data_IF_304124015132
#
_entry.id   IF_304124015132
#
_cell.length_a   1.000
_cell.length_b   1.000
_cell.length_c   1.000
_cell.angle_alpha   90.00
_cell.angle_beta   90.00
_cell.angle_gamma   90.00
#
_symmetry.space_group_name_H-M   'P 1'
#
loop_
_entity.id
_entity.type
_entity.pdbx_description
1 polymer ?
#
# COMPACT_ATOMS: atom_id res chain seq x y z
N UNK A 1 -3.22 -20.18 8.93
CA UNK A 1 -3.40 -20.89 10.06
C UNK A 1 -2.64 -20.87 11.31
N UNK A 2 -1.40 -20.64 11.22
CA UNK A 2 -0.08 -20.41 12.30
C UNK A 2 -0.70 -19.56 13.03
N UNK A 3 -0.77 -18.27 12.80
CA UNK A 3 -0.72 -17.30 13.80
C UNK A 3 -1.93 -17.08 14.34
N UNK A 4 -3.07 -17.85 14.07
CA UNK A 4 -4.47 -17.82 14.43
C UNK A 4 -4.19 -19.02 16.13
N UNK A 5 -3.28 -20.24 15.68
CA UNK A 5 -3.11 -21.18 16.51
C UNK A 5 -2.16 -20.31 17.67
N UNK A 6 -1.18 -19.56 17.55
CA UNK A 6 -0.40 -18.51 18.58
C UNK A 6 -1.15 -17.80 19.20
N UNK A 7 -2.43 -16.80 19.04
CA UNK A 7 -3.13 -15.99 19.63
C UNK A 7 -4.49 -17.45 20.36
N UNK A 8 -4.40 -18.25 19.70
CA UNK A 8 -5.42 -19.20 20.44
C UNK A 8 -6.28 -19.34 20.25
N UNK A 9 -6.80 -18.51 18.88
CA UNK A 9 -8.08 -18.02 18.22
C UNK A 9 -8.37 -19.37 17.04
N UNK A 10 -9.51 -20.53 16.84
CA UNK A 10 -9.65 -21.44 16.54
C UNK A 10 -10.17 -20.76 14.69
N UNK A 11 -9.21 -21.02 13.48
CA UNK A 11 -9.02 -20.41 12.14
C UNK A 11 -9.81 -21.54 11.58
N UNK A 12 -11.07 -20.89 10.73
CA UNK A 12 -12.03 -21.80 9.70
C UNK A 12 -11.43 -21.56 8.13
N UNK A 13 -11.73 -22.80 7.76
CA UNK A 13 -11.33 -22.58 6.10
C UNK A 13 -12.78 -22.26 5.13
N UNK A 14 -13.07 -21.07 4.41
CA UNK A 14 -13.66 -21.07 3.56
C UNK A 14 -13.74 -21.88 2.02
N UNK A 15 -13.86 -22.33 1.28
CA UNK A 15 -13.17 -22.63 0.21
C UNK A 15 -14.24 -22.15 -1.02
N UNK A 16 -15.26 -21.38 -0.69
CA UNK A 16 -16.49 -20.82 -1.25
C UNK A 16 -17.01 -19.76 -0.77
N UNK A 17 -17.93 -19.31 -1.43
CA UNK A 17 -19.25 -18.04 -1.14
C UNK A 17 -19.91 -18.56 0.00
N UNK A 18 -20.75 -19.79 -0.75
CA UNK A 18 -21.58 -20.32 0.29
C UNK A 18 -21.13 -20.66 1.58
N UNK A 19 -19.73 -21.41 1.66
CA UNK A 19 -18.97 -21.88 2.81
C UNK A 19 -18.85 -20.70 3.85
N UNK A 20 -18.53 -19.85 3.06
CA UNK A 20 -18.06 -18.24 4.00
C UNK A 20 -19.46 -17.68 4.68
N UNK A 21 -19.94 -17.37 3.76
CA UNK A 21 -22.01 -17.26 5.03
C UNK A 21 -22.27 -18.05 5.93
N UNK A 22 -21.81 -19.27 5.70
CA UNK A 22 -22.39 -20.35 6.81
C UNK A 22 -21.18 -19.92 8.05
N UNK A 23 -20.09 -19.95 7.52
CA UNK A 23 -19.22 -19.45 8.35
C UNK A 23 -19.45 -18.26 9.27
N UNK A 24 -19.61 -17.38 8.77
CA UNK A 24 -20.47 -16.13 9.15
C UNK A 24 -21.41 -16.45 10.07
N UNK A 25 -22.23 -16.73 9.49
CA UNK A 25 -23.72 -17.01 10.71
C UNK A 25 -23.55 -17.90 11.63
N UNK A 26 -22.49 -18.67 11.82
CA UNK A 26 -21.92 -19.68 12.92
C UNK A 26 -21.40 -18.32 13.91
N UNK A 27 -20.44 -17.57 13.33
CA UNK A 27 -19.65 -16.82 13.85
C UNK A 27 -20.51 -15.40 13.90
N UNK A 28 -22.01 -15.30 13.80
CA UNK A 28 -22.54 -14.05 14.05
C UNK A 28 -22.57 -13.45 15.58
N UNK A 29 -22.11 -14.06 16.62
CA UNK A 29 -22.02 -13.98 18.39
C UNK A 29 -20.54 -13.18 18.41
N UNK A 30 -19.54 -13.13 17.87
CA UNK A 30 -18.40 -12.75 17.80
C UNK A 30 -18.34 -11.05 17.97
N UNK A 31 -17.82 -10.74 18.51
CA UNK A 31 -17.21 -8.46 18.28
C UNK A 31 -16.68 -8.65 16.71
N UNK A 32 -15.30 -9.37 16.17
CA UNK A 32 -14.92 -9.33 15.50
C UNK A 32 -14.82 -10.89 14.44
N UNK A 33 -14.58 -10.70 13.39
CA UNK A 33 -14.12 -12.01 12.56
C UNK A 33 -13.57 -11.34 11.83
N UNK A 34 -11.98 -11.62 11.52
CA UNK A 34 -10.74 -11.41 10.40
C UNK A 34 -11.13 -12.78 8.95
N UNK A 35 -11.02 -11.97 7.97
CA UNK A 35 -11.08 -12.80 6.48
C UNK A 35 -10.13 -12.59 6.02
N UNK A 36 -9.00 -13.68 6.66
CA UNK A 36 -7.94 -13.67 5.37
C UNK A 36 -7.70 -14.23 3.83
N UNK A 37 -7.22 -13.50 3.28
CA UNK A 37 -7.25 -14.26 1.72
C UNK A 37 -5.45 -14.06 1.16
N UNK A 38 -5.94 -15.08 0.25
CA UNK A 38 -4.61 -15.00 -0.86
C UNK A 38 -4.08 -13.95 -1.33
N UNK A 39 -3.14 -13.47 -1.29
CA UNK A 39 -2.82 -12.31 -1.92
C UNK A 39 -2.78 -12.18 -3.75
N UNK A 40 -3.22 -11.38 -4.24
CA UNK A 40 -3.23 -11.61 -5.63
C UNK A 40 -2.93 -10.28 -6.39
N UNK A 41 -2.21 -10.45 -7.40
CA UNK A 41 -1.55 -9.42 -8.20
C UNK A 41 -3.01 -8.26 -8.74
N UNK A 42 -2.97 -7.43 -9.32
CA UNK A 42 -4.33 -6.38 -9.53
C UNK A 42 -4.84 -7.03 -11.31
N UNK A 43 -3.99 -7.44 -11.99
CA UNK A 43 -4.22 -8.25 -13.23
C UNK A 43 -4.09 -9.96 -13.11
N UNK A 44 -4.13 -10.42 -12.03
CA UNK A 44 -4.63 -11.85 -11.77
C UNK A 44 -5.84 -11.86 -11.93
N UNK A 45 -6.75 -13.05 -12.58
CA UNK A 45 -7.65 -13.58 -13.01
C UNK A 45 -8.83 -13.80 -11.89
N UNK A 46 -7.92 -14.55 -10.77
CA UNK A 46 -8.56 -15.12 -9.81
C UNK A 46 -8.55 -13.76 -8.50
N UNK A 47 -8.38 -12.48 -8.80
CA UNK A 47 -8.61 -11.15 -8.66
C UNK A 47 -10.15 -11.11 -8.26
N UNK A 48 -11.16 -10.99 -9.28
CA UNK A 48 -12.20 -11.23 -9.16
C UNK A 48 -13.45 -11.72 -8.48
N UNK A 49 -12.63 -13.47 -8.83
CA UNK A 49 -13.13 -14.24 -7.59
C UNK A 49 -13.13 -14.08 -6.45
N UNK A 50 -12.05 -13.95 -5.69
CA UNK A 50 -11.62 -13.10 -4.22
C UNK A 50 -12.63 -12.39 -3.87
N UNK A 51 -12.66 -11.09 -5.10
CA UNK A 51 -13.59 -9.83 -4.85
C UNK A 51 -15.13 -10.07 -4.48
N UNK A 52 -15.65 -10.86 -5.43
CA UNK A 52 -16.75 -11.92 -5.58
C UNK A 52 -17.48 -12.36 -4.34
N UNK A 53 -16.55 -13.38 -3.72
CA UNK A 53 -16.66 -13.65 -2.22
C UNK A 53 -16.57 -13.44 -1.13
N UNK A 54 -15.79 -12.13 -1.26
CA UNK A 54 -15.88 -10.75 -0.54
C UNK A 54 -16.97 -10.22 0.06
N UNK A 55 -17.73 -10.33 -1.48
CA UNK A 55 -18.89 -8.92 -1.75
C UNK A 55 -20.19 -9.53 -1.07
N UNK A 56 -19.90 -9.72 0.74
CA UNK A 56 -21.09 -9.84 1.70
C UNK A 56 -21.85 -8.52 2.42
N UNK A 57 -23.13 -9.05 2.76
CA UNK A 57 -23.41 -7.20 3.81
C UNK A 57 -22.44 -7.56 4.96
N UNK A 58 -22.33 -6.95 5.34
CA UNK A 58 -21.42 -5.98 6.72
C UNK A 58 -19.97 -6.61 6.46
N UNK A 59 -19.46 -6.93 5.71
CA UNK A 59 -18.14 -7.36 5.01
C UNK A 59 -17.73 -5.83 4.59
N UNK A 60 -16.37 -5.91 5.11
CA UNK A 60 -15.35 -4.57 4.98
C UNK A 60 -14.27 -5.23 4.31
N UNK A 61 -13.79 -4.52 3.24
CA UNK A 61 -12.49 -5.23 2.56
C UNK A 61 -11.58 -4.06 3.03
N UNK A 62 -10.58 -4.11 3.45
CA UNK A 62 -9.53 -3.70 3.93
C UNK A 62 -7.81 -4.26 3.18
N UNK A 63 -7.53 -3.32 1.88
CA UNK A 63 -6.57 -3.50 1.29
C UNK A 63 -5.27 -3.40 2.24
N UNK A 64 -4.31 -3.89 1.96
CA UNK A 64 -2.92 -4.40 2.35
C UNK A 64 -2.36 -3.96 1.52
N UNK A 65 -1.55 -2.53 1.25
CA UNK A 65 -0.49 -2.40 0.53
C UNK A 65 1.07 -1.94 0.86
N UNK A 66 1.62 -2.48 0.22
CA UNK A 66 3.21 -2.49 0.34
C UNK A 66 4.14 -1.22 -0.29
N UNK A 67 4.36 -0.75 0.96
CA UNK A 67 5.27 0.66 0.70
C UNK A 67 6.22 0.86 -0.48
N UNK A 68 7.17 0.16 -0.56
CA UNK A 68 7.92 -0.39 -1.11
C UNK A 68 7.86 -0.10 -2.68
N UNK A 69 6.28 -0.77 -2.85
CA UNK A 69 6.38 -0.62 -4.89
C UNK A 69 6.48 0.48 -5.49
N UNK A 70 6.66 0.33 -6.68
CA UNK A 70 6.45 1.33 -7.59
C UNK A 70 5.26 2.27 -7.69
N UNK A 71 5.40 3.76 -8.15
CA UNK A 71 4.15 4.47 -8.03
C UNK A 71 3.49 3.98 -9.25
N UNK A 72 3.75 3.47 -10.38
CA UNK A 72 2.50 2.77 -11.23
C UNK A 72 2.37 1.54 -10.71
N UNK A 73 2.94 0.88 -10.19
CA UNK A 73 1.85 -0.71 -9.88
C UNK A 73 1.62 -0.42 -8.58
N UNK A 74 1.28 0.36 -7.65
CA UNK A 74 0.88 1.05 -6.73
C UNK A 74 -0.59 1.22 -7.26
N UNK A 75 -0.50 2.49 -8.15
CA UNK A 75 -1.69 3.15 -8.66
C UNK A 75 -2.58 1.77 -9.38
N UNK A 76 -1.95 1.05 -10.47
CA UNK A 76 -2.77 -0.02 -10.88
C UNK A 76 -3.53 -1.14 -9.72
N UNK A 77 -3.10 -1.13 -8.35
CA UNK A 77 -3.33 -1.55 -7.35
C UNK A 77 -4.61 -1.47 -6.40
N UNK A 78 -4.64 0.44 -6.31
CA UNK A 78 -5.31 0.93 -5.77
C UNK A 78 -6.48 1.13 -6.95
N UNK A 79 -6.35 1.46 -8.37
CA UNK A 79 -7.71 1.34 -9.66
C UNK A 79 -8.26 -0.01 -9.37
N UNK A 80 -7.82 -0.92 -9.51
CA UNK A 80 -8.27 -2.33 -9.56
C UNK A 80 -9.13 -2.69 -8.05
N UNK A 81 -8.35 -2.59 -7.02
CA UNK A 81 -9.33 -2.87 -5.81
C UNK A 81 -10.09 -2.13 -5.33
N UNK A 82 -10.36 -0.64 -5.80
CA UNK A 82 -10.69 0.55 -5.23
C UNK A 82 -12.33 0.33 -6.30
N UNK A 83 -12.21 0.45 -7.01
CA UNK A 83 -13.17 -0.27 -8.68
C UNK A 83 -14.62 -1.35 -7.72
N UNK A 84 -13.70 -2.32 -6.67
CA UNK A 84 -14.51 -2.92 -6.59
C UNK A 84 -14.67 -2.71 -4.51
N UNK A 85 -14.88 -2.02 -4.35
CA UNK A 85 -15.24 -1.33 -3.04
C UNK A 85 -14.68 -1.21 -1.70
N UNK A 86 -12.90 -1.41 -2.14
CA UNK A 86 -12.14 -1.17 -0.99
C UNK A 86 -11.59 0.24 -0.92
N UNK A 87 -12.46 1.08 0.12
CA UNK A 87 -11.81 2.35 0.33
C UNK A 87 -10.83 2.28 1.23
N UNK A 88 -10.91 1.83 2.28
CA UNK A 88 -9.68 1.54 3.52
C UNK A 88 -8.62 0.93 2.75
N UNK A 89 -7.62 1.47 3.58
CA UNK A 89 -5.96 0.93 3.86
C UNK A 89 -5.13 0.59 4.68
N UNK A 90 -4.57 -0.07 4.63
CA UNK A 90 -3.00 -0.55 5.42
C UNK A 90 -1.75 -0.33 4.97
N UNK A 91 -0.91 0.62 5.02
CA UNK A 91 0.43 0.76 4.11
C UNK A 91 1.44 -0.37 5.45
N UNK A 92 2.03 -1.44 4.71
CA UNK A 92 2.60 -2.34 4.78
C UNK A 92 4.31 -2.05 4.80
N UNK A 93 5.12 -2.21 5.43
CA UNK A 93 6.99 -2.28 5.08
C UNK A 93 7.65 -1.06 4.69
N UNK A 94 6.30 -0.15 5.76
CA UNK A 94 7.06 1.24 5.47
C UNK A 94 8.56 1.13 5.90
N UNK A 95 9.58 0.13 6.79
CA UNK A 95 11.00 -0.05 7.25
C UNK A 95 11.91 -0.06 5.62
N UNK A 96 10.92 -0.91 4.66
CA UNK A 96 11.63 -1.28 3.39
C UNK A 96 11.54 -0.73 2.54
N UNK A 97 10.54 0.68 2.50
CA UNK A 97 10.35 1.84 1.41
C UNK A 97 11.50 2.65 1.00
N UNK A 98 12.54 2.72 0.08
CA UNK A 98 13.21 3.64 -0.13
C UNK A 98 12.76 5.40 -0.05
N UNK A 99 11.97 4.96 -0.82
CA UNK A 99 11.22 6.76 -0.93
C UNK A 99 9.63 6.08 -0.37
N UNK A 100 8.68 6.92 0.77
CA UNK A 100 8.11 6.91 0.94
C UNK A 100 6.75 7.92 0.04
N UNK A 101 7.14 8.65 -0.69
CA UNK A 101 6.05 9.92 -1.15
C UNK A 101 5.53 8.59 -2.54
N UNK A 102 5.72 8.19 -3.32
CA UNK A 102 4.98 7.09 -4.19
C UNK A 102 3.83 6.72 -3.63
N UNK A 103 3.87 6.11 -2.56
CA UNK A 103 3.00 5.42 -1.90
C UNK A 103 1.71 6.56 -1.58
N UNK A 104 2.27 7.83 -0.77
CA UNK A 104 1.39 8.10 0.03
C UNK A 104 0.76 9.24 -1.20
N UNK A 105 1.77 9.40 -2.12
CA UNK A 105 0.58 10.03 -3.31
C UNK A 105 -0.48 9.32 -4.06
N UNK A 106 -0.12 7.97 -3.96
CA UNK A 106 -1.24 7.13 -4.26
C UNK A 106 -1.81 7.38 -3.80
N UNK A 107 -1.88 6.85 -2.50
CA UNK A 107 -3.32 6.90 -1.51
C UNK A 107 -4.01 8.37 -1.06
N UNK A 108 -3.40 9.51 -1.53
CA UNK A 108 -4.32 10.97 -1.42
C UNK A 108 -5.15 10.42 -2.83
N UNK A 109 -4.35 10.68 -4.11
CA UNK A 109 -5.16 10.65 -5.33
C UNK A 109 -6.12 9.77 -5.44
N UNK A 110 -6.03 8.44 -4.97
CA UNK A 110 -7.10 7.79 -4.45
C UNK A 110 -8.25 7.30 -3.65
N UNK A 111 -7.59 8.81 -2.59
CA UNK A 111 -8.62 8.91 -1.26
C UNK A 111 -8.92 7.93 -0.83
N UNK A 112 -7.90 7.15 -0.12
CA UNK A 112 -7.83 5.64 0.40
C UNK A 112 -7.95 6.14 1.53
N UNK A 113 -8.79 5.59 2.53
CA UNK A 113 -8.93 5.83 4.16
C UNK A 113 -7.95 5.09 4.85
N UNK A 114 -6.39 5.62 4.37
CA UNK A 114 -5.56 4.89 5.58
C UNK A 114 -5.76 4.42 7.43
N UNK A 115 -5.75 3.16 7.54
CA UNK A 115 -6.12 2.75 8.79
C UNK A 115 -4.98 2.62 9.64
N UNK A 116 -3.84 2.25 9.05
CA UNK A 116 -2.70 1.82 10.16
C UNK A 116 -1.88 1.78 8.93
N UNK A 117 -0.36 1.49 9.64
CA UNK A 117 0.80 1.46 9.03
C UNK A 117 1.56 0.44 9.82
N UNK A 118 2.18 -0.32 9.18
CA UNK A 118 3.41 -1.69 9.85
C UNK A 118 4.93 -0.90 9.22
N UNK A 119 5.50 -0.64 10.20
CA UNK A 119 7.30 -0.05 10.22
C UNK A 119 8.07 -1.45 10.72
N UNK A 120 8.06 -2.53 10.79
CA UNK A 120 8.81 -3.70 10.89
C UNK A 120 8.21 -4.84 10.76
N UNK A 121 8.62 -6.38 12.01
CA UNK A 121 8.36 -7.49 11.68
C UNK A 121 7.67 -7.92 13.11
N UNK A 122 7.97 -6.92 14.08
CA UNK A 122 7.60 -7.22 15.17
C UNK A 122 5.79 -7.12 15.52
N UNK A 123 5.24 -8.19 16.44
CA UNK A 123 3.64 -7.74 16.17
C UNK A 123 3.39 -8.13 17.74
N UNK A 124 3.04 -6.91 18.57
CA UNK A 124 2.29 -5.82 17.78
C UNK A 124 2.68 -4.33 18.02
N UNK A 125 4.27 -4.50 18.31
CA UNK A 125 4.85 -3.30 18.45
C UNK A 125 4.93 -2.47 17.37
N UNK A 126 5.65 -2.81 16.45
CA UNK A 126 5.57 -2.26 14.87
C UNK A 126 4.15 -1.60 13.94
N UNK A 127 3.14 -2.38 14.51
CA UNK A 127 1.69 -1.52 13.94
C UNK A 127 1.76 -0.15 14.80
N UNK A 128 1.11 1.02 14.17
CA UNK A 128 0.87 2.03 14.47
C UNK A 128 -0.44 2.70 13.85
N UNK A 129 -0.85 3.23 14.81
CA UNK A 129 -2.35 3.92 13.78
C UNK A 129 -1.63 5.05 12.36
N UNK A 130 -2.66 5.17 11.55
CA UNK A 130 -1.73 6.14 10.43
C UNK A 130 -2.09 7.84 10.94
N UNK A 131 -1.41 8.31 10.98
CA UNK A 131 -1.18 9.84 10.85
C UNK A 131 -0.79 10.58 9.72
N UNK A 132 -1.52 11.40 9.40
CA UNK A 132 -1.15 12.09 8.17
C UNK A 132 0.53 12.96 8.13
N UNK A 133 0.08 13.40 9.19
CA UNK A 133 1.39 14.52 9.14
C UNK A 133 2.57 13.74 9.29
N UNK A 134 2.65 13.01 9.97
CA UNK A 134 3.85 12.03 9.98
C UNK A 134 4.33 10.93 8.85
N UNK A 135 3.47 10.47 8.23
CA UNK A 135 3.48 10.18 6.86
C UNK A 135 3.85 10.85 5.73
N UNK A 136 3.34 12.27 5.81
CA UNK A 136 3.59 13.23 4.48
C UNK A 136 5.03 13.85 5.32
N UNK A 137 5.18 14.06 5.87
CA UNK A 137 6.85 14.72 6.74
C UNK A 137 7.63 13.27 6.37
N UNK A 138 7.39 12.16 6.67
CA UNK A 138 8.06 11.16 5.84
C UNK A 138 8.39 11.19 4.76
N UNK A 139 7.19 11.32 4.12
CA UNK A 139 7.70 11.38 2.54
C UNK A 139 8.38 12.05 1.75
N UNK A 140 8.43 13.79 2.56
CA UNK A 140 9.20 14.72 2.21
C UNK A 140 10.41 14.51 2.29
N UNK A 141 11.25 14.13 3.47
CA UNK A 141 12.31 13.99 4.54
C UNK A 141 13.06 13.18 2.96
N UNK A 142 14.64 14.10 2.77
CA UNK A 142 15.48 13.36 1.35
C UNK A 142 15.45 12.21 2.19
N UNK A 143 15.75 10.78 2.18
CA UNK A 143 16.26 9.69 2.81
C UNK A 143 17.23 9.37 1.78
N UNK A 144 17.92 9.12 2.25
CA UNK A 144 19.43 8.03 2.33
C UNK A 144 19.53 8.64 0.12
N UNK A 145 20.17 9.27 -0.34
CA UNK A 145 21.22 9.11 -1.47
C UNK A 145 20.42 7.95 -2.02
N UNK A 146 19.73 8.03 -3.03
CA UNK A 146 19.76 6.81 -3.69
C UNK A 146 21.13 6.27 -4.78
N UNK A 147 21.18 5.10 -5.18
CA UNK A 147 22.15 4.62 -6.27
C UNK A 147 21.99 5.29 -7.17
N UNK A 148 20.91 5.45 -7.28
CA UNK A 148 20.47 6.56 -8.57
C UNK A 148 20.36 7.59 -9.35
N UNK A 149 20.00 8.86 -8.41
CA UNK A 149 20.22 10.14 -7.72
C UNK A 149 21.17 10.35 -8.72
N UNK A 150 21.22 11.14 -9.42
CA UNK A 150 22.14 11.68 -10.44
C UNK A 150 23.12 12.48 -9.67
N UNK A 151 24.31 12.43 -9.57
CA UNK A 151 25.38 13.18 -9.59
C UNK A 151 25.53 14.25 -10.46
N UNK A 152 26.37 15.42 -8.80
CA UNK A 152 26.36 16.48 -9.90
C UNK A 152 27.23 16.85 -11.01
N UNK A 153 28.23 16.06 -10.94
CA UNK A 153 28.68 15.79 -12.14
C UNK A 153 27.98 15.35 -13.46
N UNK A 154 27.17 14.00 -13.47
CA UNK A 154 25.99 13.99 -14.47
C UNK A 154 25.24 14.99 -15.07
N UNK A 155 24.98 15.63 -13.76
CA UNK A 155 24.09 16.56 -14.23
C UNK A 155 24.77 17.92 -15.08
N UNK A 156 25.93 18.50 -14.67
CA UNK A 156 27.41 18.99 -15.69
C UNK A 156 27.35 18.54 -16.64
N UNK A 157 27.28 17.23 -17.40
CA UNK A 157 27.53 16.69 -18.48
C UNK A 157 26.24 17.01 -19.08
N UNK A 158 25.15 16.39 -18.52
CA UNK A 158 23.74 16.95 -19.38
C UNK A 158 23.33 18.18 -19.83
N UNK A 159 23.17 18.98 -18.69
CA UNK A 159 23.01 20.40 -18.60
C UNK A 159 24.10 21.12 -18.54
N UNK A 160 24.86 21.34 -19.58
CA UNK A 160 26.04 21.97 -19.09
C UNK A 160 25.43 23.76 -19.24
N UNK A 161 26.08 24.45 -18.53
CA UNK A 161 25.47 26.11 -18.39
C UNK A 161 25.79 26.86 -19.38
N UNK A 162 24.81 27.23 -19.94
CA UNK A 162 24.51 28.27 -20.92
C UNK A 162 26.09 29.41 -21.39
N UNK A 163 26.71 29.27 -22.37
CA UNK A 163 27.90 30.41 -22.47
C UNK A 163 26.83 31.52 -21.79
N UNK A 164 27.79 32.55 -21.69
CA UNK A 164 26.95 34.04 -21.75
C UNK A 164 27.01 34.04 -23.23
N UNK A 165 25.93 34.54 -23.79
CA UNK A 165 26.06 35.28 -25.39
C UNK A 165 27.02 36.26 -25.44
N UNK A 166 28.21 36.74 -25.70
CA UNK A 166 29.29 37.69 -25.74
C UNK A 166 28.17 38.57 -26.33
N UNK A 167 27.33 39.83 -26.23
CA UNK A 167 27.05 40.91 -27.54
C UNK A 167 27.67 41.36 -27.83
N UNK A 168 28.34 41.25 -28.94
CA UNK A 168 29.35 41.89 -29.79
C UNK A 168 28.68 43.62 -29.89
N UNK A 169 29.05 44.31 -28.97
CA UNK A 169 28.88 45.87 -29.00
C UNK A 169 29.86 45.91 -30.03
N UNK A 170 29.38 46.00 -31.47
CA UNK A 170 30.10 47.20 -32.71
C UNK A 170 28.95 48.15 -32.47
N UNK A 171 29.97 49.40 -32.77
CA UNK A 171 29.83 51.07 -32.73
C UNK A 171 29.68 51.28 -34.44
#
# INVERSE_FOLDING_TARGET
RSYGRMLGMVAHLAHDRAALQDLLGLLANKQLVLIDTTGVAPRDPRKDEILDLLDLPGVQKLLAVNAAGQGDALDDVMQAFKARGSSQAILTKVDEAVKLGPSVDTLIRHQMQLRGVTNGQRVPEDWERADAQQLVSASMRASTRSAFDPKALDLDFFFPPSSPSTMDSEV
#
